data_IF_833954698337
#
_entry.id   IF_833954698337
#
_cell.length_a   1.000
_cell.length_b   1.000
_cell.length_c   1.000
_cell.angle_alpha   90.00
_cell.angle_beta   90.00
_cell.angle_gamma   90.00
#
_symmetry.space_group_name_H-M   'P 1'
#
loop_
_entity.id
_entity.type
_entity.pdbx_description
1 polymer ?
#
# COMPACT_ATOMS: atom_id res chain seq x y z
N UNK A 1 3.11 10.68 -20.59
CA UNK A 1 3.20 9.43 -21.59
C UNK A 1 4.80 8.56 -21.26
N UNK A 2 4.81 7.57 -20.82
CA UNK A 2 5.87 6.42 -20.95
C UNK A 2 5.63 5.35 -21.42
N UNK A 3 6.27 5.01 -22.33
CA UNK A 3 6.05 3.81 -23.10
C UNK A 3 6.99 2.59 -22.89
N UNK A 4 6.73 1.98 -22.14
CA UNK A 4 7.28 0.69 -21.99
C UNK A 4 7.35 -0.46 -23.11
N UNK A 5 8.67 -0.54 -23.85
CA UNK A 5 8.68 -1.55 -24.62
C UNK A 5 9.77 -2.41 -23.97
N UNK A 6 9.11 -3.63 -24.30
CA UNK A 6 10.12 -4.64 -23.40
C UNK A 6 11.33 -5.08 -24.17
N UNK A 7 12.93 -5.00 -23.10
CA UNK A 7 13.85 -5.40 -23.60
C UNK A 7 14.74 -6.12 -23.13
N UNK A 8 15.27 -7.18 -23.61
CA UNK A 8 15.47 -8.31 -23.09
C UNK A 8 17.13 -7.89 -22.66
N UNK A 9 18.07 -7.74 -21.69
CA UNK A 9 19.42 -7.55 -21.22
C UNK A 9 19.91 -8.66 -20.41
N UNK A 10 20.86 -9.61 -21.06
CA UNK A 10 21.61 -10.23 -20.29
C UNK A 10 22.50 -8.84 -19.83
N UNK A 11 22.55 -9.21 -18.49
CA UNK A 11 23.86 -8.01 -17.68
C UNK A 11 24.92 -8.25 -17.80
N UNK A 12 25.91 -7.25 -17.97
CA UNK A 12 27.40 -7.49 -17.59
C UNK A 12 27.66 -8.13 -16.65
N UNK A 13 29.12 -8.87 -16.73
CA UNK A 13 29.53 -9.38 -15.13
C UNK A 13 30.40 -8.43 -14.74
N UNK A 14 30.09 -7.93 -13.50
CA UNK A 14 31.14 -7.30 -12.80
C UNK A 14 31.29 -7.69 -11.32
N UNK A 15 32.42 -8.15 -11.42
CA UNK A 15 33.04 -8.40 -9.76
C UNK A 15 32.73 -7.66 -8.65
N UNK A 16 31.63 -7.77 -7.87
CA UNK A 16 31.30 -6.98 -6.45
C UNK A 16 31.28 -8.67 -5.29
N UNK A 17 32.51 -8.81 -4.62
CA UNK A 17 32.22 -9.43 -3.72
C UNK A 17 31.31 -8.77 -1.97
N UNK A 18 30.43 -9.39 -2.40
CA UNK A 18 28.86 -8.82 -1.47
C UNK A 18 28.02 -10.05 -1.70
N UNK A 19 27.21 -10.65 -0.75
CA UNK A 19 26.60 -12.18 -0.70
C UNK A 19 25.66 -12.15 -1.85
N UNK A 20 25.74 -12.87 -2.76
CA UNK A 20 25.00 -12.93 -3.42
C UNK A 20 23.41 -13.93 -2.87
N UNK A 21 22.57 -13.12 -2.55
CA UNK A 21 20.85 -13.92 -1.81
C UNK A 21 20.23 -13.97 -3.18
N UNK A 22 20.38 -15.00 -3.35
CA UNK A 22 18.96 -15.40 -4.63
C UNK A 22 17.34 -14.78 -3.65
N UNK A 23 16.99 -13.54 -4.40
CA UNK A 23 15.48 -13.43 -4.29
C UNK A 23 14.80 -13.96 -5.40
N UNK A 24 13.37 -14.31 -4.70
CA UNK A 24 12.29 -14.95 -5.76
C UNK A 24 11.27 -13.67 -5.15
N UNK A 25 10.58 -13.37 -6.45
CA UNK A 25 9.40 -12.08 -6.57
C UNK A 25 8.06 -12.78 -5.66
N UNK A 26 7.57 -12.62 -4.91
CA UNK A 26 6.46 -13.21 -3.93
C UNK A 26 4.94 -12.96 -4.95
N UNK A 27 4.78 -14.31 -5.94
CA UNK A 27 2.98 -13.79 -6.50
C UNK A 27 3.80 -13.54 -8.05
N UNK A 28 3.53 -14.48 -8.88
CA UNK A 28 3.67 -14.23 -10.32
C UNK A 28 2.36 -13.63 -11.06
N UNK A 29 1.17 -13.25 -10.48
CA UNK A 29 0.08 -13.04 -10.90
C UNK A 29 0.12 -11.39 -10.72
N UNK A 30 -1.12 -10.99 -11.48
CA UNK A 30 -1.08 -9.61 -11.93
C UNK A 30 -1.88 -9.26 -10.41
N UNK A 31 -1.27 -8.46 -9.67
CA UNK A 31 -1.79 -7.71 -8.50
C UNK A 31 -3.21 -6.94 -8.50
N UNK A 32 -4.32 -6.32 -8.31
CA UNK A 32 -5.42 -5.75 -8.21
C UNK A 32 -5.34 -4.44 -8.69
N UNK A 33 -3.48 -3.93 -8.38
CA UNK A 33 -3.51 -2.73 -9.00
C UNK A 33 -3.30 -2.64 -10.37
N UNK A 34 -2.85 -3.56 -11.27
CA UNK A 34 -2.04 -4.29 -12.53
C UNK A 34 -3.64 -4.82 -13.09
N UNK A 35 -4.55 -5.10 -12.50
CA UNK A 35 -6.14 -5.20 -12.97
C UNK A 35 -7.13 -4.43 -13.81
N UNK A 36 -6.67 -2.88 -13.08
CA UNK A 36 -7.31 -2.17 -13.22
C UNK A 36 -6.75 -1.14 -14.00
N UNK A 37 -5.91 -0.97 -14.94
CA UNK A 37 -5.31 -0.36 -15.76
C UNK A 37 -6.10 -0.44 -17.40
N UNK A 38 -6.50 -1.53 -17.76
CA UNK A 38 -6.80 -1.59 -18.98
C UNK A 38 -8.65 -1.68 -19.50
N UNK A 39 -9.14 -1.50 -18.08
CA UNK A 39 -11.06 -1.55 -18.45
C UNK A 39 -11.56 -0.32 -18.95
N UNK A 40 -11.45 0.63 -19.82
CA UNK A 40 -11.92 1.81 -20.25
C UNK A 40 -12.90 1.58 -21.72
N UNK A 41 -13.59 0.73 -21.89
CA UNK A 41 -14.76 0.45 -22.69
C UNK A 41 -15.78 0.89 -22.89
N UNK A 42 -16.03 1.90 -24.28
CA UNK A 42 -16.72 3.24 -24.07
C UNK A 42 -18.39 2.62 -24.52
N UNK A 43 -19.12 3.09 -23.91
CA UNK A 43 -20.53 2.91 -24.43
C UNK A 43 -21.74 4.78 -24.28
N UNK A 44 -21.83 4.98 -25.75
CA UNK A 44 -22.63 6.39 -25.85
C UNK A 44 -24.18 6.00 -25.23
N UNK A 45 -24.85 6.80 -24.32
CA UNK A 45 -26.12 6.64 -24.37
C UNK A 45 -27.01 6.88 -22.68
N UNK A 46 -28.02 7.82 -22.64
CA UNK A 46 -29.01 8.34 -21.64
C UNK A 46 -28.32 9.15 -20.68
N UNK A 47 -28.74 10.20 -20.29
CA UNK A 47 -28.60 10.75 -19.46
C UNK A 47 -28.91 10.76 -17.86
N UNK A 48 -30.03 10.00 -17.56
CA UNK A 48 -30.67 9.96 -16.48
C UNK A 48 -30.15 7.95 -16.00
N UNK A 49 -29.51 7.23 -16.98
CA UNK A 49 -28.93 6.36 -16.83
C UNK A 49 -27.19 6.62 -16.32
N UNK A 50 -26.88 7.47 -16.85
CA UNK A 50 -25.45 8.13 -16.29
C UNK A 50 -25.01 8.57 -15.01
N UNK A 51 -26.12 9.30 -14.59
CA UNK A 51 -26.40 9.98 -13.12
C UNK A 51 -26.49 8.63 -12.10
N UNK A 52 -26.98 8.07 -12.36
CA UNK A 52 -27.14 6.54 -11.44
C UNK A 52 -26.03 5.80 -11.41
N UNK A 53 -25.18 5.95 -12.48
CA UNK A 53 -23.84 5.24 -12.62
C UNK A 53 -22.87 6.15 -12.34
N UNK A 54 -22.94 7.31 -11.83
CA UNK A 54 -21.95 7.99 -11.31
C UNK A 54 -22.08 8.63 -9.76
N UNK A 55 -23.06 7.64 -9.15
CA UNK A 55 -23.53 8.33 -7.67
C UNK A 55 -24.23 6.85 -7.18
N UNK A 56 -23.78 6.76 -5.77
CA UNK A 56 -23.98 5.49 -5.04
C UNK A 56 -24.65 5.80 -3.42
N UNK A 57 -25.76 5.31 -2.75
CA UNK A 57 -25.73 5.82 -1.32
C UNK A 57 -24.94 4.73 -0.90
N UNK A 58 -23.90 5.08 -0.12
CA UNK A 58 -22.53 3.98 1.01
C UNK A 58 -23.28 4.51 2.55
N UNK A 59 -23.10 3.39 2.88
CA UNK A 59 -23.39 3.83 4.68
C UNK A 59 -21.42 3.94 5.26
N UNK A 60 -21.12 5.11 5.85
CA UNK A 60 -20.15 5.13 6.55
C UNK A 60 -20.15 5.17 8.30
N UNK A 61 -19.76 4.40 8.83
CA UNK A 61 -20.27 3.59 10.03
C UNK A 61 -19.45 3.82 11.49
N UNK A 62 -19.62 4.16 12.35
CA UNK A 62 -19.25 4.84 13.30
C UNK A 62 -18.68 3.76 14.43
N UNK A 63 -17.87 4.22 15.95
CA UNK A 63 -17.57 2.91 16.85
C UNK A 63 -18.71 2.31 17.55
N UNK A 64 -19.33 3.54 17.51
CA UNK A 64 -20.56 3.23 18.33
C UNK A 64 -21.96 2.52 17.41
N UNK A 65 -21.33 1.95 16.18
CA UNK A 65 -21.93 1.04 14.87
C UNK A 65 -23.59 1.68 14.54
N UNK A 66 -23.35 3.10 15.13
CA UNK A 66 -24.04 4.66 14.25
C UNK A 66 -23.80 4.45 12.66
N UNK A 67 -24.44 4.74 11.76
CA UNK A 67 -23.68 5.36 10.27
C UNK A 67 -24.30 6.52 9.83
N UNK A 68 -23.86 7.12 8.91
CA UNK A 68 -24.39 8.27 7.97
C UNK A 68 -24.48 7.42 6.79
N UNK A 69 -25.43 7.67 6.20
CA UNK A 69 -25.09 7.53 4.46
C UNK A 69 -25.44 8.58 3.88
N UNK A 70 -24.03 8.30 2.71
CA UNK A 70 -23.52 9.40 1.79
C UNK A 70 -23.59 8.48 0.38
N UNK A 71 -24.58 9.48 -0.60
CA UNK A 71 -24.63 9.43 -1.97
C UNK A 71 -22.65 10.20 -2.22
N UNK A 72 -22.42 8.81 -2.77
CA UNK A 72 -20.79 8.82 -3.02
C UNK A 72 -20.65 9.50 -4.69
N UNK A 73 -19.57 10.10 -4.95
CA UNK A 73 -19.95 10.21 -7.09
C UNK A 73 -18.61 9.94 -6.99
N UNK A 74 -18.12 9.82 -8.77
CA UNK A 74 -17.06 9.77 -8.76
C UNK A 74 -16.18 10.87 -8.82
N UNK A 75 -14.74 10.57 -8.44
CA UNK A 75 -13.52 11.58 -8.30
C UNK A 75 -13.68 12.07 -6.81
N UNK A 76 -14.91 11.81 -5.93
CA UNK A 76 -15.36 11.82 -4.49
C UNK A 76 -13.58 11.29 -3.48
N UNK A 77 -12.66 11.67 -3.41
CA UNK A 77 -11.66 11.27 -2.94
C UNK A 77 -11.35 11.23 -1.07
N UNK A 78 -11.27 10.40 -0.38
CA UNK A 78 -11.23 9.87 0.78
C UNK A 78 -11.13 11.18 1.82
N UNK A 79 -10.22 11.96 0.99
CA UNK A 79 -9.72 13.35 2.06
C UNK A 79 -11.36 14.60 2.32
N UNK A 80 -11.52 14.43 1.23
CA UNK A 80 -12.63 15.51 0.71
C UNK A 80 -14.31 15.00 1.68
N UNK A 81 -14.36 13.62 1.75
CA UNK A 81 -15.25 12.27 2.17
C UNK A 81 -15.35 12.44 3.88
N UNK A 82 -13.69 12.66 4.56
CA UNK A 82 -13.54 12.64 5.56
C UNK A 82 -13.85 13.97 5.87
N UNK A 83 -13.65 15.24 5.58
CA UNK A 83 -13.92 16.72 5.91
C UNK A 83 -15.74 16.54 5.92
N UNK A 84 -16.18 16.12 4.89
CA UNK A 84 -18.08 16.44 5.00
C UNK A 84 -18.32 15.63 6.66
N UNK A 85 -17.55 13.96 7.23
CA UNK A 85 -18.15 13.50 7.71
C UNK A 85 -18.08 13.91 9.19
N UNK A 86 -16.78 14.92 8.90
CA UNK A 86 -16.42 15.57 10.45
C UNK A 86 -17.24 16.62 10.70
N UNK A 87 -17.51 17.41 9.52
CA UNK A 87 -18.56 18.55 9.73
C UNK A 87 -20.05 18.24 9.96
N UNK A 88 -20.49 16.91 9.61
CA UNK A 88 -21.61 15.98 9.76
C UNK A 88 -21.47 15.51 11.53
N UNK A 89 -20.07 15.31 12.00
CA UNK A 89 -20.60 14.61 13.65
C UNK A 89 -20.05 15.42 14.23
N UNK A 90 -19.90 16.93 13.91
CA UNK A 90 -19.20 17.92 14.59
C UNK A 90 -17.98 17.73 15.25
N UNK A 91 -17.01 16.73 14.26
CA UNK A 91 -15.61 16.21 14.97
C UNK A 91 -14.60 16.96 14.83
N UNK A 92 -13.51 17.33 15.18
CA UNK A 92 -12.29 18.21 15.45
C UNK A 92 -11.14 17.13 15.01
N UNK A 93 -10.09 17.70 14.20
CA UNK A 93 -8.71 16.71 14.51
C UNK A 93 -8.28 16.34 12.73
N UNK A 94 -7.16 15.84 12.84
CA UNK A 94 -6.50 15.47 11.41
C UNK A 94 -6.54 14.21 11.15
N UNK A 95 -6.43 13.33 12.64
CA UNK A 95 -6.35 11.72 12.21
C UNK A 95 -7.56 10.87 11.83
N UNK A 96 -8.97 11.52 11.25
CA UNK A 96 -9.76 11.06 10.65
C UNK A 96 -9.63 10.40 9.12
N UNK A 97 -10.08 8.76 9.29
CA UNK A 97 -9.67 8.52 8.19
C UNK A 97 -11.39 7.30 7.50
N UNK A 98 -10.89 6.86 6.41
CA UNK A 98 -12.46 5.94 5.67
C UNK A 98 -11.16 4.47 6.13
N UNK A 99 -11.93 3.56 7.08
CA UNK A 99 -11.28 2.49 7.13
C UNK A 99 -12.34 1.15 6.31
N UNK A 100 -11.57 0.57 5.76
CA UNK A 100 -12.32 -0.77 5.12
C UNK A 100 -12.43 -1.66 5.78
N UNK A 101 -13.36 -2.35 5.92
CA UNK A 101 -13.34 -3.51 6.76
C UNK A 101 -13.87 -4.71 6.16
N UNK A 102 -13.03 -6.03 5.95
CA UNK A 102 -13.60 -7.29 5.58
C UNK A 102 -13.89 -8.52 6.85
N UNK A 103 -15.51 -8.42 7.45
CA UNK A 103 -16.04 -8.71 8.59
C UNK A 103 -15.41 -10.44 8.57
N UNK A 104 -15.74 -10.85 7.53
CA UNK A 104 -15.67 -12.52 7.57
C UNK A 104 -14.21 -12.56 7.53
N UNK A 105 -13.14 -11.81 6.74
CA UNK A 105 -11.69 -12.54 6.35
C UNK A 105 -10.68 -11.99 7.62
N UNK A 106 -11.56 -11.01 8.89
CA UNK A 106 -10.90 -10.40 10.05
C UNK A 106 -9.83 -9.67 9.72
N UNK A 107 -9.98 -8.84 8.39
CA UNK A 107 -9.00 -8.03 7.96
C UNK A 107 -9.67 -6.50 7.66
N UNK A 108 -8.93 -5.82 7.68
CA UNK A 108 -9.52 -3.78 7.55
C UNK A 108 -8.11 -3.38 6.80
N UNK A 109 -8.28 -2.23 6.32
CA UNK A 109 -7.14 -1.66 5.61
C UNK A 109 -7.71 0.48 5.85
N UNK A 110 -6.99 1.06 6.23
CA UNK A 110 -6.99 2.97 5.92
C UNK A 110 -7.13 2.82 4.45
N UNK A 111 -7.68 3.55 3.88
CA UNK A 111 -8.03 4.30 2.45
C UNK A 111 -6.85 5.66 2.82
N UNK A 112 -6.24 5.57 1.62
CA UNK A 112 -5.46 6.72 1.49
C UNK A 112 -6.51 7.84 1.21
N UNK A 113 -5.60 9.53 1.37
CA UNK A 113 -6.67 10.54 1.35
C UNK A 113 -6.73 10.49 0.03
N UNK A 114 -5.88 10.65 -1.12
CA UNK A 114 -5.84 10.65 -2.80
C UNK A 114 -6.72 9.35 -3.28
N UNK A 115 -7.19 8.72 -2.21
CA UNK A 115 -8.25 7.27 -3.31
C UNK A 115 -9.40 8.05 -3.33
N UNK A 116 -9.98 7.40 -4.57
CA UNK A 116 -11.80 7.62 -5.00
C UNK A 116 -12.55 6.88 -4.28
N UNK A 117 -13.36 7.27 -3.46
CA UNK A 117 -14.02 6.37 -2.37
C UNK A 117 -14.67 5.51 -3.87
N UNK A 118 -15.46 6.05 -4.64
CA UNK A 118 -16.48 5.01 -5.83
C UNK A 118 -15.61 4.16 -6.21
N UNK A 119 -14.50 4.72 -6.59
CA UNK A 119 -13.76 3.17 -7.50
C UNK A 119 -13.26 2.68 -6.28
N UNK A 120 -12.90 2.48 -5.72
CA UNK A 120 -12.68 1.98 -4.35
C UNK A 120 -13.56 1.00 -4.30
N UNK A 121 -15.01 1.47 -3.76
CA UNK A 121 -16.13 1.04 -3.58
C UNK A 121 -16.08 -0.03 -5.29
N UNK A 122 -16.21 0.47 -6.10
CA UNK A 122 -16.69 -0.76 -7.31
C UNK A 122 -15.45 -1.82 -7.69
N UNK A 123 -14.35 -1.24 -7.36
CA UNK A 123 -13.37 -2.18 -7.44
C UNK A 123 -13.43 -3.78 -6.75
N UNK A 124 -13.90 -3.19 -5.94
CA UNK A 124 -13.77 -4.32 -4.49
C UNK A 124 -15.23 -5.17 -4.83
N UNK A 125 -16.38 -4.71 -5.76
CA UNK A 125 -17.90 -4.97 -6.03
C UNK A 125 -17.38 -5.98 -6.89
N UNK A 126 -16.55 -5.58 -7.88
CA UNK A 126 -15.92 -6.95 -9.31
C UNK A 126 -15.64 -7.75 -8.55
N UNK A 127 -14.70 -7.54 -7.62
CA UNK A 127 -13.78 -9.00 -7.37
C UNK A 127 -14.33 -9.86 -6.21
N UNK A 128 -14.79 -9.26 -5.40
CA UNK A 128 -14.98 -9.31 -4.01
C UNK A 128 -16.87 -9.54 -3.65
N UNK A 129 -17.75 -9.63 -4.59
CA UNK A 129 -18.83 -9.35 -4.20
C UNK A 129 -19.65 -10.37 -3.15
N UNK A 130 -19.03 -11.35 -2.87
CA UNK A 130 -19.27 -12.32 -2.02
C UNK A 130 -18.88 -12.21 -0.55
N UNK A 131 -18.41 -11.64 -0.51
CA UNK A 131 -17.82 -10.72 1.26
C UNK A 131 -18.64 -9.98 1.65
N UNK A 132 -19.12 -9.34 3.04
CA UNK A 132 -19.68 -8.76 3.49
C UNK A 132 -18.71 -7.56 3.48
N UNK A 133 -18.55 -6.14 3.26
CA UNK A 133 -17.47 -4.92 3.98
C UNK A 133 -18.31 -4.09 4.22
N UNK A 134 -17.41 -3.17 5.16
CA UNK A 134 -18.34 -1.61 5.27
C UNK A 134 -17.19 -1.13 6.05
N UNK A 135 -17.91 0.23 5.33
CA UNK A 135 -16.31 1.18 5.74
C UNK A 135 -17.01 2.15 7.06
N UNK A 136 -15.84 2.00 7.99
CA UNK A 136 -16.13 3.08 9.12
C UNK A 136 -15.54 4.31 8.66
N UNK A 137 -15.74 5.51 9.50
CA UNK A 137 -15.15 6.48 10.05
C UNK A 137 -14.96 6.58 10.86
N UNK A 138 -13.68 6.35 11.36
CA UNK A 138 -12.87 6.38 12.79
C UNK A 138 -11.38 7.41 13.09
N UNK A 139 -11.15 7.21 13.67
CA UNK A 139 -9.28 8.35 14.28
C UNK A 139 -8.17 7.15 14.12
N UNK A 140 -7.35 7.35 13.10
CA UNK A 140 -6.25 6.65 12.70
C UNK A 140 -4.70 7.19 13.03
N UNK A 141 -4.53 7.65 14.30
CA UNK A 141 -3.29 8.35 14.78
C UNK A 141 -1.80 8.25 13.92
N UNK A 142 -2.25 6.87 13.32
CA UNK A 142 -0.83 5.82 13.02
C UNK A 142 -0.69 6.61 11.37
N UNK A 143 -1.47 6.51 10.81
CA UNK A 143 -1.71 7.08 8.98
C UNK A 143 -0.71 7.97 8.81
N UNK A 144 -0.04 9.24 9.66
CA UNK A 144 1.02 10.39 9.31
C UNK A 144 1.86 9.77 10.38
N UNK A 145 1.88 8.66 10.82
CA UNK A 145 3.00 8.98 11.87
C UNK A 145 4.69 8.31 11.05
N UNK A 146 4.09 7.66 9.92
CA UNK A 146 5.52 7.53 9.61
C UNK A 146 6.13 8.78 8.55
N UNK A 147 6.06 9.46 8.62
CA UNK A 147 5.93 11.13 7.90
C UNK A 147 6.86 12.08 9.32
N UNK A 148 6.31 12.00 10.56
CA UNK A 148 6.76 12.65 11.98
C UNK A 148 7.53 12.25 12.55
N UNK A 149 7.45 11.03 12.55
CA UNK A 149 8.73 9.96 13.40
C UNK A 149 9.13 8.66 12.53
N UNK A 150 9.96 8.60 11.59
CA UNK A 150 9.89 7.50 11.22
C UNK A 150 10.87 6.09 11.95
N UNK A 151 11.13 6.73 12.61
CA UNK A 151 12.06 5.83 13.24
C UNK A 151 11.50 4.85 13.99
N UNK A 152 10.14 5.13 14.70
CA UNK A 152 9.28 4.45 15.01
C UNK A 152 8.94 3.24 14.65
N UNK A 153 9.13 2.86 13.16
CA UNK A 153 8.98 2.40 12.14
C UNK A 153 9.94 1.69 11.43
N UNK A 154 10.62 2.52 11.10
CA UNK A 154 12.02 1.99 10.29
C UNK A 154 13.19 2.01 11.12
N UNK A 155 13.76 0.81 11.89
CA UNK A 155 15.04 0.63 12.67
C UNK A 155 16.36 0.93 11.68
N UNK A 156 17.11 1.45 11.59
CA UNK A 156 18.34 1.56 11.04
C UNK A 156 19.14 0.62 10.03
N UNK A 157 18.61 -0.90 10.42
CA UNK A 157 19.42 -1.78 9.87
C UNK A 157 18.32 -2.48 8.89
N UNK A 158 17.01 -1.54 9.10
CA UNK A 158 15.54 -2.15 8.34
C UNK A 158 15.79 -1.62 7.28
N UNK A 159 15.99 0.02 6.80
CA UNK A 159 15.66 0.73 5.46
C UNK A 159 17.49 0.87 4.94
N UNK A 160 17.45 0.68 3.49
CA UNK A 160 18.22 1.03 2.62
C UNK A 160 17.82 2.35 1.44
N UNK A 161 18.35 3.36 1.42
CA UNK A 161 18.50 3.96 0.32
C UNK A 161 18.87 3.88 -1.16
N UNK A 162 18.48 3.76 -2.02
CA UNK A 162 18.91 3.11 -3.50
C UNK A 162 20.12 3.81 -3.76
N UNK A 163 21.15 2.99 -4.42
CA UNK A 163 22.78 3.55 -4.35
C UNK A 163 22.70 4.81 -5.09
N UNK A 164 23.66 6.10 -4.52
CA UNK A 164 23.62 6.89 -5.03
C UNK A 164 23.41 8.53 -4.50
N UNK A 165 22.80 7.94 -3.19
CA UNK A 165 22.57 9.52 -2.18
C UNK A 165 23.30 9.11 -1.48
N UNK A 166 24.53 10.38 -1.24
CA UNK A 166 25.32 10.23 -0.16
C UNK A 166 25.02 10.35 0.97
N UNK A 167 25.40 9.22 1.65
CA UNK A 167 25.35 9.41 3.26
C UNK A 167 25.62 10.25 4.05
N UNK A 168 26.54 11.09 3.21
CA UNK A 168 27.76 12.05 3.91
C UNK A 168 27.25 13.25 4.13
N UNK A 169 25.98 13.53 3.52
CA UNK A 169 25.06 14.92 3.48
C UNK A 169 24.10 15.27 4.43
N UNK A 170 23.95 14.17 5.53
CA UNK A 170 22.87 13.78 6.62
C UNK A 170 23.37 13.77 7.74
N UNK A 171 23.11 14.75 8.66
CA UNK A 171 23.98 15.50 9.60
C UNK A 171 23.01 13.65 10.78
N UNK A 172 22.19 13.32 10.18
CA UNK A 172 21.09 12.36 11.25
C UNK A 172 20.60 11.45 10.35
N UNK A 173 20.88 10.36 10.73
CA UNK A 173 19.91 8.95 9.70
C UNK A 173 18.55 9.45 10.15
N UNK A 174 17.95 9.70 11.41
CA UNK A 174 16.95 10.27 11.01
C UNK A 174 16.31 11.23 10.05
N UNK A 175 16.91 12.20 10.11
CA UNK A 175 16.41 13.41 9.16
C UNK A 175 16.65 12.74 7.97
N UNK A 176 17.44 12.11 7.67
CA UNK A 176 18.10 11.56 6.34
C UNK A 176 16.83 10.77 5.72
N UNK A 177 15.94 9.78 6.73
CA UNK A 177 14.67 8.96 6.17
C UNK A 177 13.68 10.01 6.38
N UNK A 178 13.27 10.73 7.25
CA UNK A 178 11.99 12.00 6.97
C UNK A 178 12.35 13.07 5.62
N UNK A 179 13.08 13.23 5.26
CA UNK A 179 13.30 14.08 4.03
C UNK A 179 13.34 13.34 3.19
N UNK A 180 13.56 12.06 2.72
CA UNK A 180 13.75 11.40 1.93
C UNK A 180 11.89 10.45 1.55
N UNK A 181 11.47 10.04 2.70
CA UNK A 181 9.76 10.09 2.35
C UNK A 181 8.84 10.91 2.33
N UNK A 182 9.24 12.18 2.54
CA UNK A 182 8.82 13.60 1.71
C UNK A 182 8.84 13.83 0.53
N UNK A 183 9.51 13.16 -0.08
CA UNK A 183 9.66 13.76 -1.76
C UNK A 183 8.67 12.57 -2.86
N UNK A 184 8.23 13.28 -3.40
CA UNK A 184 7.04 13.32 -4.53
C UNK A 184 7.81 12.44 -5.37
N UNK A 185 8.69 12.68 -5.77
CA UNK A 185 9.75 12.17 -6.87
C UNK A 185 10.68 11.13 -6.58
N UNK A 186 10.79 10.79 -5.14
CA UNK A 186 11.25 9.50 -4.77
C UNK A 186 11.24 8.31 -5.31
N UNK A 187 12.64 7.45 -5.51
CA UNK A 187 12.08 6.13 -5.39
C UNK A 187 11.58 5.57 -4.05
N UNK A 188 10.91 4.06 -4.11
CA UNK A 188 10.75 3.30 -3.36
C UNK A 188 12.11 2.57 -2.05
N UNK A 189 12.38 3.22 -0.64
CA UNK A 189 13.67 3.14 0.01
C UNK A 189 13.51 1.40 -0.14
N UNK A 190 14.50 0.54 0.09
CA UNK A 190 14.75 -0.80 0.34
C UNK A 190 14.42 -0.99 1.73
N UNK A 191 13.61 -1.97 1.84
CA UNK A 191 13.18 -2.40 3.78
C UNK A 191 13.45 -3.74 3.38
N UNK A 192 14.00 -4.07 4.48
CA UNK A 192 15.00 -5.54 4.61
C UNK A 192 14.28 -5.74 6.13
N UNK A 193 13.48 -6.84 6.38
CA UNK A 193 13.38 -7.79 7.47
C UNK A 193 13.03 -8.76 7.80
N UNK A 194 12.98 -9.89 9.13
CA UNK A 194 12.39 -10.91 9.00
C UNK A 194 10.68 -10.91 9.14
N UNK A 195 9.91 -11.52 8.38
CA UNK A 195 8.14 -11.72 8.38
C UNK A 195 8.14 -13.42 8.92
N UNK A 196 7.17 -13.54 10.02
CA UNK A 196 5.97 -14.18 10.08
C UNK A 196 5.22 -14.62 9.12
N UNK A 197 5.21 -15.48 7.98
CA UNK A 197 4.34 -16.48 7.21
C UNK A 197 3.76 -17.27 7.20
N UNK A 198 2.20 -17.04 7.30
CA UNK A 198 1.46 -18.70 7.14
C UNK A 198 1.46 -19.32 5.81
N UNK A 199 1.34 -20.84 6.12
CA UNK A 199 0.92 -21.34 5.30
C UNK A 199 -0.09 -21.62 4.41
N UNK A 200 0.16 -21.62 2.89
CA UNK A 200 -1.04 -21.50 2.27
C UNK A 200 -2.21 -22.64 2.68
N UNK A 201 -1.72 -23.72 2.95
CA UNK A 201 -2.54 -24.89 3.56
C UNK A 201 -2.33 -25.82 4.28
N UNK A 202 -2.05 -24.52 5.33
CA UNK A 202 -1.86 -25.16 7.35
C UNK A 202 -1.49 -23.95 8.12
N UNK A 203 -2.46 -24.55 9.12
CA UNK A 203 -2.06 -23.18 10.53
C UNK A 203 -0.65 -23.04 11.00
N UNK A 204 -0.17 -23.70 10.32
CA UNK A 204 1.98 -23.36 10.51
C UNK A 204 2.08 -21.76 10.08
N UNK A 205 3.23 -21.27 10.62
CA UNK A 205 3.89 -20.45 10.44
C UNK A 205 5.29 -20.51 10.25
N UNK A 206 6.13 -19.82 9.42
CA UNK A 206 7.48 -19.74 9.48
C UNK A 206 8.04 -18.52 9.30
N UNK A 207 9.22 -18.28 9.84
CA UNK A 207 10.19 -17.31 9.91
C UNK A 207 10.98 -17.05 8.38
N UNK A 208 10.71 -15.93 7.63
CA UNK A 208 11.55 -15.71 6.39
C UNK A 208 11.73 -14.38 6.14
N UNK A 209 13.09 -14.27 5.12
CA UNK A 209 13.51 -12.72 5.54
C UNK A 209 12.67 -12.38 4.16
N UNK A 210 12.37 -10.73 3.92
CA UNK A 210 11.81 -10.19 2.89
C UNK A 210 12.49 -8.88 2.19
N UNK A 211 12.46 -8.97 1.31
CA UNK A 211 12.85 -7.14 0.89
C UNK A 211 12.16 -6.60 -0.03
N UNK A 212 11.63 -5.55 0.72
CA UNK A 212 10.61 -4.51 -0.47
C UNK A 212 11.62 -3.38 -1.46
N UNK A 213 11.67 -3.72 -2.63
CA UNK A 213 12.78 -3.34 -3.22
C UNK A 213 12.30 -2.61 -4.61
N UNK A 214 12.14 -1.74 -5.06
CA UNK A 214 11.44 -0.91 -6.63
C UNK A 214 9.96 -1.40 -6.22
N UNK A 215 9.29 -0.87 -5.45
CA UNK A 215 7.62 -1.50 -5.57
C UNK A 215 7.11 -3.02 -5.81
N UNK A 216 8.41 -3.79 -5.42
CA UNK A 216 8.33 -5.45 -5.08
C UNK A 216 8.81 -5.79 -4.00
N UNK A 217 7.78 -6.59 -3.59
CA UNK A 217 8.24 -7.82 -2.77
C UNK A 217 9.12 -9.08 -2.76
N UNK A 218 9.66 -9.01 -2.32
CA UNK A 218 10.92 -10.62 -2.63
C UNK A 218 11.01 -11.40 -1.61
N UNK A 219 11.32 -12.59 -1.30
CA UNK A 219 11.71 -13.40 -0.32
C UNK A 219 12.61 -14.17 -0.71
N UNK A 220 13.61 -14.31 0.09
CA UNK A 220 15.04 -14.84 0.30
C UNK A 220 14.66 -16.06 0.52
N UNK A 221 14.59 -16.96 -0.46
CA UNK A 221 14.96 -18.38 -0.10
C UNK A 221 16.51 -19.07 0.75
N UNK A 222 15.90 -19.76 2.19
CA UNK A 222 17.18 -19.99 2.77
C UNK A 222 18.82 -19.60 2.66
N UNK A 223 19.00 -18.89 2.86
CA UNK A 223 20.85 -18.51 3.73
C UNK A 223 21.46 -20.11 3.45
N UNK A 224 21.88 -20.61 2.33
CA UNK A 224 22.96 -21.81 2.69
C UNK A 224 23.98 -21.20 3.60
N UNK A 225 23.77 -21.30 4.43
CA UNK A 225 25.35 -21.36 5.29
C UNK A 225 26.59 -21.55 4.90
N UNK A 226 27.34 -20.84 3.82
CA UNK A 226 28.67 -21.36 3.78
C UNK A 226 29.44 -20.84 5.02
N UNK A 227 29.59 -21.84 5.85
CA UNK A 227 30.78 -21.34 7.32
C UNK A 227 31.97 -21.79 6.49
N UNK A 228 32.76 -20.22 5.55
CA UNK A 228 34.04 -20.16 5.87
C UNK A 228 34.75 -20.06 6.82
N UNK A 229 35.42 -21.30 7.34
CA UNK A 229 35.99 -21.27 8.36
C UNK A 229 37.36 -19.85 7.93
N UNK A 230 37.25 -18.65 8.63
CA UNK A 230 39.01 -18.60 8.74
C UNK A 230 39.06 -19.00 10.01
N UNK A 231 40.69 -19.96 9.40
CA UNK A 231 41.35 -20.00 10.35
C UNK A 231 42.99 -18.77 9.95
#
# INVERSE_FOLDING_TARGET
MCSCIDGNSTLPNNRAVGRTASYERLGSDLTIFELSSPMRRSRRGNQDLIDRERQEELQFYNNDHSFTTVAVEKNLRTIDLCELLKVKRNAIGIAWSIVETWPKLGIERTLEDHEDIFAVHKELEMFASRYERRFYFSEDFLKYEPFIDPKQFFPSDMVMFPCGEDRSTFADADSALRNYLLREDGECPQVFSMVWMRHVNSNGWRKMYMLLQGRKLYTAKKLKYVFANFG
#
